data_IF_164014138546
#
_entry.id   IF_164014138546
#
_cell.length_a   1.000
_cell.length_b   1.000
_cell.length_c   1.000
_cell.angle_alpha   90.00
_cell.angle_beta   90.00
_cell.angle_gamma   90.00
#
_symmetry.space_group_name_H-M   'P 1'
#
loop_
_entity.id
_entity.type
_entity.pdbx_description
1 polymer ?
#
# COMPACT_ATOMS: atom_id res chain seq x y z
N UNK A 1 13.93 2.59 -9.14
CA UNK A 1 13.58 1.67 -7.76
C UNK A 1 13.86 0.28 -8.62
N UNK A 2 14.35 -0.73 -7.46
CA UNK A 2 14.48 -2.16 -8.58
C UNK A 2 13.70 -2.72 -8.41
N UNK A 3 13.70 -3.70 -9.16
CA UNK A 3 11.89 -4.32 -9.60
C UNK A 3 12.13 -6.03 -7.87
N UNK A 4 10.65 -5.67 -7.47
CA UNK A 4 10.77 -6.80 -6.72
C UNK A 4 10.74 -7.97 -7.32
N UNK A 5 11.58 -9.52 -7.31
CA UNK A 5 11.28 -10.81 -7.38
C UNK A 5 9.78 -10.68 -7.51
N UNK A 6 9.15 -12.18 -8.23
CA UNK A 6 7.94 -12.54 -8.07
C UNK A 6 7.79 -13.43 -6.44
N UNK A 7 8.52 -13.63 -5.67
CA UNK A 7 8.65 -14.48 -4.79
C UNK A 7 8.69 -13.48 -3.70
N UNK A 8 9.06 -12.35 -3.94
CA UNK A 8 8.88 -10.94 -3.12
C UNK A 8 7.97 -10.33 -3.13
N UNK A 9 7.44 -10.25 -4.26
CA UNK A 9 6.20 -9.97 -4.66
C UNK A 9 4.79 -10.57 -3.62
N UNK A 10 4.65 -11.50 -3.82
CA UNK A 10 3.91 -12.45 -3.52
C UNK A 10 3.51 -12.68 -1.80
N UNK A 11 5.18 -12.45 -1.01
CA UNK A 11 5.31 -12.46 0.30
C UNK A 11 4.87 -11.51 0.96
N UNK A 12 5.41 -9.74 0.19
CA UNK A 12 4.53 -8.71 0.57
C UNK A 12 3.21 -8.66 0.39
N UNK A 13 2.69 -8.99 -0.91
CA UNK A 13 0.96 -9.02 -0.73
C UNK A 13 0.68 -10.00 -0.07
N UNK A 14 0.80 -11.28 0.31
CA UNK A 14 0.00 -11.59 1.70
C UNK A 14 0.47 -10.54 2.88
N UNK A 15 1.50 -10.44 3.29
CA UNK A 15 2.05 -9.91 4.47
C UNK A 15 1.47 -8.62 4.55
N UNK A 16 1.18 -7.54 4.19
CA UNK A 16 1.28 -6.11 3.34
C UNK A 16 -0.24 -5.72 2.69
N UNK A 17 -0.13 -6.71 1.42
CA UNK A 17 -1.48 -6.35 0.49
C UNK A 17 -2.63 -6.61 0.56
N UNK A 18 -2.88 -7.54 1.55
CA UNK A 18 -4.13 -8.21 1.71
C UNK A 18 -4.61 -7.36 2.77
N UNK A 19 -6.09 -6.48 2.79
CA UNK A 19 -6.63 -6.05 3.55
C UNK A 19 -7.05 -6.65 5.26
N UNK A 20 -6.40 -5.86 6.50
CA UNK A 20 -6.68 -6.57 7.97
C UNK A 20 -8.22 -6.58 8.27
N UNK A 21 -9.24 -5.62 7.39
CA UNK A 21 -10.52 -5.45 7.85
C UNK A 21 -11.11 -4.19 7.01
N UNK A 22 -12.63 -4.34 6.90
CA UNK A 22 -12.89 -2.89 6.11
C UNK A 22 -13.58 -1.96 7.55
N UNK A 23 -13.68 -0.71 6.68
CA UNK A 23 -14.65 0.11 7.67
C UNK A 23 -15.24 1.23 6.30
N UNK A 24 -16.58 1.06 6.40
CA UNK A 24 -17.77 1.05 5.73
C UNK A 24 -17.51 0.69 4.01
N UNK A 25 -17.20 0.01 4.00
CA UNK A 25 -16.45 -0.75 3.04
C UNK A 25 -14.93 -0.68 2.12
N UNK A 26 -14.73 0.47 2.93
CA UNK A 26 -13.23 0.57 2.74
C UNK A 26 -12.03 0.21 3.45
N UNK A 27 -11.07 -0.66 2.36
CA UNK A 27 -10.09 -1.86 3.12
C UNK A 27 -8.95 -1.09 3.91
N UNK A 28 -9.22 -1.78 4.95
CA UNK A 28 -8.06 -1.66 6.57
C UNK A 28 -5.99 -2.39 5.90
N UNK A 29 -4.99 -1.44 5.48
CA UNK A 29 -4.06 -2.39 5.05
C UNK A 29 -3.28 -1.62 6.65
N UNK A 30 -2.00 -2.82 6.84
CA UNK A 30 -0.96 -2.63 7.32
C UNK A 30 0.18 -1.69 6.83
N UNK A 31 0.56 -0.43 7.74
CA UNK A 31 1.43 0.27 7.37
C UNK A 31 2.92 -0.13 8.64
N UNK A 32 3.99 -0.03 7.95
CA UNK A 32 5.05 -0.12 8.36
C UNK A 32 5.71 1.48 8.67
N UNK A 33 6.48 1.55 9.82
CA UNK A 33 7.26 2.90 10.14
C UNK A 33 8.05 2.96 9.31
N UNK A 34 8.82 3.91 8.35
CA UNK A 34 9.82 4.30 7.97
C UNK A 34 10.74 5.11 8.16
N UNK A 35 10.34 6.40 9.23
CA UNK A 35 11.32 6.70 10.42
C UNK A 35 10.39 8.12 10.86
N UNK A 36 10.91 8.92 11.88
CA UNK A 36 10.39 9.56 12.41
C UNK A 36 8.67 10.49 12.00
N UNK A 37 9.12 9.99 10.50
CA UNK A 37 7.76 11.34 9.74
C UNK A 37 7.06 10.60 8.84
N UNK A 38 7.28 9.16 8.60
CA UNK A 38 7.13 8.39 7.26
C UNK A 38 7.07 7.13 7.83
N UNK A 39 5.66 6.78 7.33
CA UNK A 39 5.49 4.92 6.97
C UNK A 39 4.99 4.55 5.70
N UNK A 40 5.45 3.71 5.46
CA UNK A 40 5.29 2.74 3.64
C UNK A 40 3.90 1.86 4.31
N UNK A 41 2.91 2.10 3.02
CA UNK A 41 2.20 0.64 2.81
C UNK A 41 2.17 -0.03 1.23
N UNK A 42 2.09 -1.62 1.52
CA UNK A 42 2.42 -2.33 0.42
C UNK A 42 0.94 -1.91 -0.47
N UNK A 43 1.19 -1.78 -1.66
CA UNK A 43 0.20 -1.33 -2.61
C UNK A 43 0.12 -3.10 -3.02
N UNK A 44 -1.32 -3.56 -2.64
CA UNK A 44 -1.38 -4.88 -3.80
C UNK A 44 -1.41 -4.76 -5.50
N UNK A 45 -2.31 -3.60 -5.82
CA UNK A 45 -2.54 -3.21 -6.82
C UNK A 45 -0.90 -2.90 -8.18
N UNK A 46 -0.46 -1.86 -7.40
CA UNK A 46 0.76 -1.85 -8.03
C UNK A 46 2.26 -2.60 -7.74
N UNK A 47 2.01 -3.24 -6.92
CA UNK A 47 3.24 -3.99 -6.34
C UNK A 47 4.49 -3.51 -5.88
N UNK A 48 4.18 -2.20 -5.18
CA UNK A 48 4.84 -1.20 -4.73
C UNK A 48 4.80 -0.96 -3.80
N UNK A 49 6.11 -0.28 -2.62
CA UNK A 49 5.80 0.23 -1.31
C UNK A 49 5.28 1.91 -1.79
N UNK A 50 4.44 2.42 -1.27
CA UNK A 50 3.85 4.08 -1.14
C UNK A 50 4.15 4.44 0.14
N UNK A 51 4.73 5.96 0.38
CA UNK A 51 5.04 6.34 1.69
C UNK A 51 3.77 7.35 1.90
N UNK A 52 3.56 7.66 3.33
CA UNK A 52 2.48 8.62 3.46
C UNK A 52 3.33 8.73 4.87
N UNK A 53 2.41 10.38 5.28
CA UNK A 53 3.02 10.94 6.19
C UNK A 53 2.23 10.53 7.73
N UNK A 54 3.12 10.08 9.21
CA UNK A 54 3.23 9.27 9.77
C UNK A 54 1.73 9.74 10.20
N UNK A 55 0.90 8.79 11.03
CA UNK A 55 -0.03 8.65 11.54
C UNK A 55 0.16 7.41 13.28
N UNK A 56 -0.47 7.91 14.45
CA UNK A 56 0.21 7.36 15.54
C UNK A 56 -0.62 5.87 15.71
N UNK A 57 -1.99 5.87 14.69
CA UNK A 57 -2.88 4.60 15.29
C UNK A 57 -3.58 3.92 13.76
N UNK A 58 -3.98 5.12 13.02
CA UNK A 58 -5.23 4.97 11.98
C UNK A 58 -5.42 5.98 11.38
N UNK A 59 -5.65 5.66 10.36
CA UNK A 59 -6.11 7.10 9.18
C UNK A 59 -6.54 6.92 8.16
N UNK A 60 -7.52 7.53 7.72
CA UNK A 60 -8.29 7.38 5.90
C UNK A 60 -7.04 7.82 5.23
N UNK A 61 -6.23 7.37 4.19
CA UNK A 61 -5.55 7.75 3.45
C UNK A 61 -6.08 7.77 1.75
N UNK A 62 -5.64 8.28 1.15
CA UNK A 62 -5.66 8.36 -0.97
C UNK A 62 -4.04 7.63 -0.85
N UNK A 63 -3.50 6.64 -2.14
CA UNK A 63 -2.55 6.58 -2.86
C UNK A 63 -3.47 6.35 -4.16
N UNK A 64 -2.56 7.62 -4.22
CA UNK A 64 -2.40 7.85 -5.91
C UNK A 64 -0.86 6.46 -6.36
N UNK A 65 -1.48 5.37 -6.48
CA UNK A 65 -1.00 4.64 -7.84
C UNK A 65 -0.19 6.08 -9.26
N UNK A 66 0.54 6.27 -9.53
CA UNK A 66 1.12 7.28 -10.86
C UNK A 66 0.87 6.37 -11.69
N UNK A 67 0.60 6.95 -13.07
CA UNK A 67 0.08 6.21 -14.55
C UNK A 67 1.35 5.12 -14.75
N UNK A 68 1.52 4.13 -14.38
CA UNK A 68 2.51 3.00 -14.92
C UNK A 68 1.94 2.10 -15.61
N UNK A 69 3.12 1.14 -15.95
CA UNK A 69 2.71 -0.06 -17.17
C UNK A 69 2.82 -1.22 -15.66
N UNK A 70 1.94 -2.10 -15.72
CA UNK A 70 1.79 -3.01 -14.75
C UNK A 70 1.58 -4.59 -15.87
N UNK A 71 2.50 -4.99 -15.56
CA UNK A 71 2.93 -6.19 -16.55
C UNK A 71 2.87 -6.02 -18.39
N UNK A 72 2.34 -5.72 -18.63
CA UNK A 72 2.52 -5.77 -20.28
C UNK A 72 1.69 -4.06 -20.63
N UNK A 73 0.53 -4.30 -19.36
CA UNK A 73 -0.41 -3.74 -19.99
C UNK A 73 -0.74 -2.34 -19.27
N UNK A 74 -0.44 -0.68 -19.75
CA UNK A 74 -0.44 0.68 -19.59
C UNK A 74 -1.96 0.76 -18.60
N UNK A 75 -1.63 1.43 -17.18
CA UNK A 75 -2.75 1.86 -16.16
C UNK A 75 -2.77 2.74 -16.39
N UNK A 76 -3.82 3.62 -15.95
CA UNK A 76 -3.86 5.13 -15.36
C UNK A 76 -4.02 4.60 -13.72
N UNK A 77 -3.47 5.59 -13.12
CA UNK A 77 -4.42 6.28 -11.72
C UNK A 77 -4.86 5.91 -11.56
N UNK A 78 -6.59 6.27 -11.92
CA UNK A 78 -7.62 6.37 -12.52
C UNK A 78 -8.22 5.07 -11.79
N UNK A 79 -7.45 3.65 -12.70
CA UNK A 79 -7.54 2.28 -12.51
C UNK A 79 -7.61 2.22 -11.37
N UNK A 80 -6.61 2.14 -10.48
CA UNK A 80 -6.55 1.86 -8.66
C UNK A 80 -8.12 1.72 -7.95
N UNK A 81 -8.01 0.41 -7.49
CA UNK A 81 -9.53 0.85 -6.58
C UNK A 81 -9.24 2.15 -5.57
N UNK A 82 -8.16 2.23 -5.06
CA UNK A 82 -7.92 2.82 -4.18
C UNK A 82 -7.85 4.75 -4.29
N UNK A 83 -8.30 4.86 -6.30
CA UNK A 83 -7.93 6.40 -6.46
C UNK A 83 -9.30 7.17 -5.75
N UNK A 84 -10.31 6.52 -5.52
CA UNK A 84 -11.54 7.43 -5.39
C UNK A 84 -12.18 7.00 -3.96
N UNK A 85 -12.17 6.07 -3.04
CA UNK A 85 -12.13 5.54 -2.27
C UNK A 85 -10.71 5.38 -1.38
N UNK A 86 -9.68 5.35 -1.45
CA UNK A 86 -8.63 5.35 -1.11
C UNK A 86 -8.70 4.08 0.41
N UNK A 87 -8.16 4.14 1.45
CA UNK A 87 -7.99 2.83 2.48
C UNK A 87 -7.64 4.19 3.41
N UNK A 88 -7.81 2.65 4.39
CA UNK A 88 -7.22 3.27 5.91
C UNK A 88 -6.14 2.46 5.95
N UNK A 89 -5.29 2.78 7.17
CA UNK A 89 -4.24 2.38 7.43
C UNK A 89 -4.16 2.37 8.86
N UNK A 90 -3.47 1.43 9.59
CA UNK A 90 -3.39 0.94 10.46
C UNK A 90 -1.64 0.58 11.22
N UNK A 91 -0.95 1.31 11.68
CA UNK A 91 0.38 0.98 12.30
C UNK A 91 0.72 0.25 12.35
N UNK A 92 1.59 -0.91 12.13
CA UNK A 92 2.00 -2.15 12.70
C UNK A 92 3.68 -2.19 13.06
N UNK A 93 3.91 -2.91 14.38
CA UNK A 93 4.96 -2.79 14.99
C UNK A 93 5.57 -4.36 14.11
N UNK A 94 6.48 -3.42 13.02
CA UNK A 94 7.28 -4.27 12.26
C UNK A 94 8.75 -3.13 11.31
N UNK A 95 9.50 -3.74 11.61
CA UNK A 95 10.76 -3.26 9.91
C UNK A 95 10.21 -4.25 9.26
N UNK A 96 10.62 -3.54 7.82
CA UNK A 96 11.07 -4.50 6.43
C UNK A 96 12.52 -5.24 7.10
N UNK A 97 13.03 -6.08 8.11
CA UNK A 97 13.61 -7.15 7.72
C UNK A 97 14.27 -7.41 6.53
#
# INVERSE_FOLDING_TARGET
MKKFTKKRVAELTEKYGTPVGFQNNIPIFKAIKKNAYQMKIFCSYCKRWHLHGLTTEYGHRVAHCGDQRIGRKWQKSQDSPYYNLGYFIFLVDGEEK
#
